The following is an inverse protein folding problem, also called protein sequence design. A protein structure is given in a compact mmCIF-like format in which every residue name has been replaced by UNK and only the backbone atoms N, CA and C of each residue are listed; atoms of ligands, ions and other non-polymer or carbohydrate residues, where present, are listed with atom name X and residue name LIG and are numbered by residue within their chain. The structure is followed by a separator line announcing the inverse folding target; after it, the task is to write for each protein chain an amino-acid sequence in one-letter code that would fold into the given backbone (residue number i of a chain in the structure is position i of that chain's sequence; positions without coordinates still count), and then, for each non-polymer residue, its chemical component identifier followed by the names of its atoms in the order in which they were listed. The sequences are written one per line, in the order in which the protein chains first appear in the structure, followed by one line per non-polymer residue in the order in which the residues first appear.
data_IF_426664195074
#
_entry.id   IF_426664195074
#
_cell.length_a   1.000
_cell.length_b   1.000
_cell.length_c   1.000
_cell.angle_alpha   90.00
_cell.angle_beta   90.00
_cell.angle_gamma   90.00
#
_symmetry.space_group_name_H-M   'P 1'
#
loop_
_entity.id
_entity.type
_entity.pdbx_description
1 polymer ?
#
# COMPACT_ATOMS: atom_id res chain seq x y z
N UNK A 1 21.17 39.53 -21.88
CA UNK A 1 21.22 39.22 -20.21
C UNK A 1 21.72 37.97 -20.49
N UNK A 2 22.81 37.56 -20.73
CA UNK A 2 23.35 35.74 -21.13
C UNK A 2 22.53 35.30 -19.81
N UNK A 3 21.61 33.90 -19.93
CA UNK A 3 21.48 33.75 -19.11
C UNK A 3 22.34 32.54 -18.19
N UNK A 4 23.04 32.42 -17.22
CA UNK A 4 24.14 32.10 -16.10
C UNK A 4 23.38 30.81 -16.57
N UNK A 5 23.92 29.45 -16.85
CA UNK A 5 23.70 28.11 -16.47
C UNK A 5 24.24 27.61 -15.51
N UNK A 6 23.57 27.24 -14.28
CA UNK A 6 24.11 26.12 -13.67
C UNK A 6 24.66 24.98 -13.73
N UNK A 7 25.83 24.91 -13.58
CA UNK A 7 26.71 23.37 -13.88
C UNK A 7 26.89 22.56 -12.81
N UNK A 8 26.53 21.37 -12.71
CA UNK A 8 25.57 20.14 -11.38
C UNK A 8 27.39 19.42 -12.53
N UNK A 9 28.32 18.83 -11.74
CA UNK A 9 29.30 17.60 -11.94
C UNK A 9 28.83 16.59 -10.72
N UNK A 10 28.95 15.52 -11.17
CA UNK A 10 28.80 14.20 -9.98
C UNK A 10 28.72 13.02 -10.80
N UNK A 11 28.38 11.84 -10.11
CA UNK A 11 27.86 10.36 -10.76
C UNK A 11 26.39 11.00 -10.63
N UNK A 12 25.48 10.58 -12.06
CA UNK A 12 24.54 10.82 -12.39
C UNK A 12 24.22 9.88 -12.96
N UNK A 13 22.78 9.00 -12.35
CA UNK A 13 21.75 8.50 -12.84
C UNK A 13 20.48 9.41 -13.91
N UNK A 14 20.75 9.39 -15.09
CA UNK A 14 19.60 9.93 -15.68
C UNK A 14 18.97 8.98 -17.10
N UNK A 15 18.06 9.41 -17.56
CA UNK A 15 17.72 8.93 -18.83
C UNK A 15 19.13 9.17 -20.16
N UNK A 16 19.58 8.54 -20.80
CA UNK A 16 19.70 8.17 -21.67
C UNK A 16 19.46 8.89 -23.22
N UNK A 17 19.78 10.26 -23.66
CA UNK A 17 18.91 10.89 -24.57
C UNK A 17 18.79 10.36 -25.79
N UNK A 18 19.41 9.04 -25.96
CA UNK A 18 18.98 8.37 -27.67
C UNK A 18 18.86 6.75 -27.14
N UNK A 19 18.61 6.40 -25.91
CA UNK A 19 17.93 5.20 -25.42
C UNK A 19 16.77 5.09 -24.22
N UNK A 20 16.06 4.33 -24.75
CA UNK A 20 14.88 4.03 -23.33
C UNK A 20 15.92 3.12 -21.63
N UNK A 21 17.02 3.67 -21.56
CA UNK A 21 17.66 3.24 -20.71
C UNK A 21 17.85 4.32 -19.74
N UNK A 22 17.99 4.43 -17.85
CA UNK A 22 18.45 4.89 -16.92
C UNK A 22 20.08 4.41 -17.27
N UNK A 23 21.03 5.41 -17.71
CA UNK A 23 22.62 5.13 -17.30
C UNK A 23 23.29 5.84 -16.09
N UNK A 24 24.27 5.31 -15.44
CA UNK A 24 24.96 5.41 -14.80
C UNK A 24 25.52 6.11 -15.22
N UNK A 25 25.90 7.16 -15.19
CA UNK A 25 27.35 8.12 -15.77
C UNK A 25 28.16 8.14 -14.61
N UNK A 26 29.32 7.40 -14.06
CA UNK A 26 30.46 7.98 -13.07
C UNK A 26 30.67 8.72 -12.75
N UNK A 27 30.73 9.75 -13.56
CA UNK A 27 30.76 11.25 -14.03
C UNK A 27 30.30 12.44 -15.21
N UNK A 28 29.48 12.84 -15.06
CA UNK A 28 28.79 14.08 -15.50
C UNK A 28 28.42 15.30 -15.30
N UNK A 29 28.33 15.99 -16.27
CA UNK A 29 28.03 17.69 -16.03
C UNK A 29 26.58 17.62 -16.57
N UNK A 30 25.81 18.23 -15.72
CA UNK A 30 24.05 18.29 -15.95
C UNK A 30 24.26 20.37 -15.96
N UNK A 31 22.93 20.74 -17.02
CA UNK A 31 23.26 22.67 -17.55
C UNK A 31 21.52 22.71 -16.87
N UNK A 32 21.71 23.18 -16.26
CA UNK A 32 20.03 23.57 -15.64
C UNK A 32 20.00 25.04 -15.68
N UNK A 33 18.56 25.46 -16.88
CA UNK A 33 18.29 26.92 -17.19
C UNK A 33 17.82 27.63 -15.96
N UNK A 34 17.84 28.84 -16.09
CA UNK A 34 18.07 30.26 -15.42
C UNK A 34 16.13 29.82 -14.59
N UNK A 35 15.39 28.98 -15.31
CA UNK A 35 14.13 28.28 -14.55
C UNK A 35 14.29 27.36 -13.75
N UNK A 36 15.10 26.78 -13.68
CA UNK A 36 15.36 25.51 -12.54
C UNK A 36 15.29 24.05 -13.47
N UNK A 37 15.27 24.33 -15.03
CA UNK A 37 14.83 23.14 -15.80
C UNK A 37 15.90 22.24 -16.09
N UNK A 38 16.40 21.08 -16.12
CA UNK A 38 17.26 20.44 -16.65
C UNK A 38 17.27 20.61 -18.11
N UNK A 39 18.33 20.94 -19.02
CA UNK A 39 18.28 21.47 -19.96
C UNK A 39 19.38 20.10 -20.88
N UNK A 40 20.06 19.54 -20.36
CA UNK A 40 21.20 18.94 -20.76
C UNK A 40 22.16 18.03 -19.78
N UNK A 41 22.20 16.76 -20.20
CA UNK A 41 23.03 15.55 -19.08
C UNK A 41 24.06 15.30 -20.23
N UNK A 42 25.49 15.48 -19.77
CA UNK A 42 26.11 14.50 -20.80
C UNK A 42 27.73 14.22 -19.80
N UNK A 43 28.24 12.93 -20.20
CA UNK A 43 29.54 12.53 -19.70
C UNK A 43 30.42 13.90 -19.84
N UNK A 44 30.90 14.33 -18.60
CA UNK A 44 31.74 15.49 -17.82
C UNK A 44 33.23 14.88 -19.02
N UNK A 45 33.83 16.54 -19.50
CA UNK A 45 34.83 16.44 -20.44
C UNK A 45 36.16 15.75 -19.57
N UNK A 46 37.20 15.48 -20.02
CA UNK A 46 38.74 14.79 -19.27
C UNK A 46 39.22 16.20 -18.66
N UNK A 47 38.78 17.59 -19.27
CA UNK A 47 39.12 18.89 -19.02
C UNK A 47 38.10 19.65 -17.67
N UNK A 48 36.84 18.92 -17.63
CA UNK A 48 36.07 19.78 -17.13
C UNK A 48 36.24 20.39 -16.07
N UNK A 49 36.21 21.70 -15.81
CA UNK A 49 36.57 22.69 -14.88
C UNK A 49 35.84 22.98 -13.78
N UNK A 50 34.42 22.45 -13.46
CA UNK A 50 33.11 22.62 -12.45
C UNK A 50 34.03 21.39 -11.67
N UNK A 51 33.56 21.36 -10.26
CA UNK A 51 33.97 20.25 -9.39
C UNK A 51 33.00 19.28 -9.29
N UNK A 52 33.53 18.42 -8.53
CA UNK A 52 32.27 17.58 -8.46
C UNK A 52 31.69 18.20 -6.99
N UNK A 53 30.14 18.25 -7.57
CA UNK A 53 28.97 19.33 -6.31
C UNK A 53 29.61 18.41 -4.76
N UNK A 54 28.57 16.99 -5.42
CA UNK A 54 28.24 16.48 -4.13
C UNK A 54 29.11 14.87 -4.49
N UNK A 55 30.13 14.99 -4.20
CA UNK A 55 31.61 13.68 -3.54
C UNK A 55 30.86 12.72 -2.94
N UNK A 56 30.74 11.27 -3.84
CA UNK A 56 29.98 10.51 -3.38
C UNK A 56 28.62 10.32 -3.20
N UNK A 57 27.75 11.03 -3.36
CA UNK A 57 26.38 11.00 -3.82
C UNK A 57 26.14 10.65 -5.43
N UNK A 58 25.40 9.81 -6.06
CA UNK A 58 24.27 9.63 -7.17
C UNK A 58 23.19 10.60 -7.00
N UNK A 59 23.28 11.64 -8.39
CA UNK A 59 22.49 12.23 -8.36
C UNK A 59 21.82 12.14 -9.77
N UNK A 60 19.96 12.48 -9.05
CA UNK A 60 18.88 11.89 -9.52
C UNK A 60 17.84 12.86 -9.83
N UNK A 61 18.21 13.03 -11.11
CA UNK A 61 17.60 14.14 -12.15
C UNK A 61 15.68 13.87 -12.32
N UNK A 62 15.02 13.31 -11.69
CA UNK A 62 14.00 12.46 -12.44
C UNK A 62 12.85 12.12 -11.11
N UNK A 63 11.48 12.18 -11.52
CA UNK A 63 10.49 12.20 -11.01
C UNK A 63 10.45 10.92 -10.11
N UNK A 64 9.95 10.70 -8.95
CA UNK A 64 9.90 9.71 -8.09
C UNK A 64 8.05 9.48 -7.95
N UNK A 65 7.44 8.81 -8.76
CA UNK A 65 5.70 8.77 -9.07
C UNK A 65 5.54 7.26 -7.95
N UNK A 66 4.73 7.49 -7.07
CA UNK A 66 3.99 6.41 -6.10
C UNK A 66 3.06 5.91 -6.47
N UNK A 67 2.56 5.96 -7.77
CA UNK A 67 1.57 5.29 -7.89
C UNK A 67 1.47 4.86 -9.48
N UNK A 68 1.60 3.85 -10.12
CA UNK A 68 1.50 3.04 -11.36
C UNK A 68 1.44 2.02 -11.67
N UNK A 69 0.21 1.69 -12.88
CA UNK A 69 -0.25 0.86 -13.13
C UNK A 69 0.12 -0.09 -13.94
N UNK A 70 1.03 -0.62 -14.12
CA UNK A 70 2.08 -1.64 -14.89
C UNK A 70 0.49 -2.23 -15.88
N UNK A 71 -0.24 -3.18 -15.77
CA UNK A 71 -1.26 -4.27 -16.50
C UNK A 71 -2.57 -3.01 -17.18
N UNK A 72 -2.24 -1.66 -16.77
CA UNK A 72 -3.25 -0.32 -17.39
C UNK A 72 -2.21 0.06 -18.49
N UNK A 73 -1.09 -0.12 -19.10
CA UNK A 73 -0.33 1.25 -19.97
C UNK A 73 -0.98 0.76 -21.27
N UNK A 74 -1.25 -0.51 -21.57
CA UNK A 74 -1.90 -0.20 -23.06
C UNK A 74 -3.23 0.34 -23.18
N UNK A 75 -4.02 0.44 -21.86
CA UNK A 75 -5.27 0.67 -22.05
C UNK A 75 -5.67 2.46 -21.21
N UNK A 76 -4.05 2.87 -21.13
CA UNK A 76 -4.19 4.04 -21.00
C UNK A 76 -5.20 5.13 -21.88
N UNK A 77 -6.02 6.37 -21.26
CA UNK A 77 -6.85 6.94 -22.04
C UNK A 77 -8.30 6.05 -22.94
N UNK A 78 -8.31 4.92 -22.71
CA UNK A 78 -9.37 3.97 -22.79
C UNK A 78 -10.90 4.37 -22.10
N UNK A 79 -11.75 4.69 -22.72
CA UNK A 79 -12.39 5.82 -22.62
C UNK A 79 -13.40 5.51 -21.24
N UNK A 80 -14.55 6.51 -20.48
CA UNK A 80 -15.43 6.98 -19.86
C UNK A 80 -16.32 5.94 -19.50
N UNK A 81 -16.80 5.91 -18.34
CA UNK A 81 -17.97 5.02 -17.74
C UNK A 81 -17.77 5.06 -15.96
N UNK A 82 -18.75 4.41 -15.61
CA UNK A 82 -18.78 4.18 -14.27
C UNK A 82 -17.55 2.89 -13.88
N UNK A 83 -16.83 3.12 -12.48
CA UNK A 83 -15.47 2.11 -12.79
C UNK A 83 -15.57 0.62 -13.08
N UNK A 84 -16.85 -0.17 -12.81
CA UNK A 84 -16.78 -1.64 -12.46
C UNK A 84 -16.94 -2.10 -14.16
N UNK A 85 -18.24 -1.53 -15.12
CA UNK A 85 -17.95 -1.73 -16.43
C UNK A 85 -16.91 -1.61 -17.52
N UNK A 86 -15.96 -0.36 -16.79
CA UNK A 86 -14.79 -0.30 -17.25
C UNK A 86 -13.64 -0.97 -17.09
N UNK A 87 -13.29 -1.73 -15.93
CA UNK A 87 -12.70 -3.11 -15.47
C UNK A 87 -13.12 -3.91 -16.22
N UNK A 88 -13.97 -4.54 -16.21
CA UNK A 88 -14.79 -5.84 -17.29
C UNK A 88 -14.38 -5.59 -18.41
N UNK A 89 -14.39 -3.86 -18.83
CA UNK A 89 -14.40 -4.40 -20.15
C UNK A 89 -13.29 -4.18 -20.99
N UNK A 90 -11.92 -3.17 -19.63
CA UNK A 90 -11.08 -2.37 -20.01
C UNK A 90 -9.97 -3.29 -19.29
N UNK A 91 -10.05 -3.01 -17.99
CA UNK A 91 -8.93 -3.51 -17.16
C UNK A 91 -8.51 -5.14 -17.27
N UNK A 92 -9.74 -6.00 -16.41
CA UNK A 92 -9.47 -7.58 -16.25
C UNK A 92 -9.39 -8.33 -17.19
N UNK A 93 -9.86 -7.96 -19.03
CA UNK A 93 -9.18 -8.71 -20.39
C UNK A 93 -8.15 -8.76 -20.72
N UNK A 94 -7.81 -6.78 -20.28
CA UNK A 94 -6.19 -6.70 -20.71
C UNK A 94 -5.60 -6.99 -19.32
N UNK A 95 -5.87 -7.25 -17.94
CA UNK A 95 -4.88 -8.19 -17.29
C UNK A 95 -4.95 -9.60 -17.25
N UNK A 96 -6.16 -10.08 -17.78
CA UNK A 96 -5.90 -11.53 -18.06
C UNK A 96 -4.79 -12.11 -19.21
N UNK A 97 -4.44 -10.70 -20.09
CA UNK A 97 -3.48 -11.33 -21.59
C UNK A 97 -2.15 -11.39 -20.79
N UNK A 98 -1.90 -11.14 -19.31
CA UNK A 98 -0.29 -10.78 -19.09
C UNK A 98 -0.50 -13.11 -18.53
N UNK A 99 -1.69 -13.74 -18.61
CA UNK A 99 -1.10 -15.15 -18.72
C UNK A 99 -0.01 -14.98 -19.76
N UNK A 100 -0.27 -14.31 -20.82
CA UNK A 100 0.81 -15.15 -21.60
C UNK A 100 2.19 -14.03 -21.63
N UNK A 101 3.15 -14.65 -21.21
CA UNK A 101 4.79 -14.12 -20.82
C UNK A 101 5.28 -12.99 -22.60
N UNK A 102 4.75 -13.30 -23.55
CA UNK A 102 5.02 -12.04 -24.67
C UNK A 102 4.03 -11.03 -24.84
N UNK A 103 2.96 -11.67 -24.50
CA UNK A 103 2.20 -9.84 -24.21
C UNK A 103 2.80 -9.64 -23.07
N UNK A 104 2.96 -10.06 -21.80
CA UNK A 104 3.78 -9.17 -20.97
C UNK A 104 5.19 -8.43 -20.94
N UNK A 105 5.94 -9.13 -21.47
CA UNK A 105 7.09 -8.70 -21.72
C UNK A 105 6.94 -7.51 -22.98
N UNK A 106 6.07 -7.30 -24.16
CA UNK A 106 6.22 -6.55 -24.74
C UNK A 106 5.09 -4.99 -23.99
N UNK A 107 4.45 -5.38 -23.29
CA UNK A 107 3.59 -4.18 -21.89
C UNK A 107 4.94 -3.61 -21.57
N UNK A 108 6.18 -4.38 -20.38
CA UNK A 108 7.04 -4.42 -19.98
C UNK A 108 7.78 -3.22 -20.36
N UNK A 109 8.52 -3.90 -21.47
CA UNK A 109 9.16 -2.88 -22.43
C UNK A 109 8.54 -1.41 -22.61
N UNK A 110 7.55 -1.27 -23.02
CA UNK A 110 6.40 0.09 -23.43
C UNK A 110 6.12 0.76 -22.17
N UNK A 111 6.25 0.35 -21.04
CA UNK A 111 6.14 0.85 -19.58
C UNK A 111 7.12 1.30 -19.22
N UNK A 112 8.12 1.06 -19.23
CA UNK A 112 9.80 1.47 -18.43
C UNK A 112 10.10 2.46 -19.65
N UNK A 113 9.78 2.23 -21.13
CA UNK A 113 10.37 3.33 -22.00
C UNK A 113 9.44 4.96 -21.61
N UNK A 114 8.01 4.45 -21.53
CA UNK A 114 7.08 5.72 -21.30
C UNK A 114 7.38 6.73 -19.56
N UNK A 115 7.82 6.06 -18.71
CA UNK A 115 8.12 6.09 -17.55
C UNK A 115 9.45 7.02 -17.88
N UNK A 116 10.68 6.64 -18.50
CA UNK A 116 11.83 6.84 -18.15
C UNK A 116 11.72 8.39 -19.97
N UNK A 117 10.46 8.27 -20.31
CA UNK A 117 10.43 9.34 -21.36
C UNK A 117 9.55 10.63 -20.79
N UNK A 118 9.19 10.49 -19.56
CA UNK A 118 8.41 11.32 -18.67
C UNK A 118 9.53 11.68 -17.27
N UNK A 119 10.70 11.50 -17.26
CA UNK A 119 11.53 11.70 -16.45
C UNK A 119 11.40 10.84 -14.95
N UNK A 120 10.41 10.07 -14.56
CA UNK A 120 10.02 8.83 -13.86
C UNK A 120 11.49 7.95 -13.65
N UNK A 121 11.89 8.41 -12.70
CA UNK A 121 13.01 7.30 -12.45
C UNK A 121 13.15 6.52 -11.28
N UNK A 122 11.54 6.67 -10.67
CA UNK A 122 11.79 5.70 -9.53
C UNK A 122 10.17 5.96 -9.58
N UNK A 123 9.57 4.64 -8.88
CA UNK A 123 8.32 4.47 -8.68
C UNK A 123 7.95 3.63 -7.53
N UNK A 124 6.16 3.47 -7.73
CA UNK A 124 5.43 2.20 -7.00
C UNK A 124 5.05 1.68 -7.92
N UNK A 125 4.84 0.56 -8.04
CA UNK A 125 4.25 0.07 -9.22
C UNK A 125 3.26 -1.10 -8.81
N UNK A 126 2.17 -0.93 -8.87
CA UNK A 126 0.85 -2.06 -9.14
C UNK A 126 1.56 -2.62 -10.30
N UNK A 127 1.81 -4.06 -10.11
CA UNK A 127 2.07 -4.85 -11.02
C UNK A 127 0.53 -5.61 -11.67
N UNK A 128 0.88 -6.93 -11.89
CA UNK A 128 -0.30 -7.90 -12.75
C UNK A 128 -0.36 -8.93 -11.37
N UNK A 129 -1.93 -9.10 -11.23
CA UNK A 129 -1.89 -10.64 -10.50
C UNK A 129 -1.18 -12.07 -11.45
N UNK A 130 -0.99 -11.59 -11.95
CA UNK A 130 -0.02 -12.80 -12.67
C UNK A 130 1.70 -13.34 -12.57
N UNK A 131 1.86 -14.16 -11.73
CA UNK A 131 3.46 -14.15 -11.00
C UNK A 131 4.33 -13.93 -11.98
N UNK A 132 4.08 -14.99 -13.54
CA UNK A 132 5.13 -14.18 -14.55
C UNK A 132 5.25 -13.10 -14.87
N UNK A 133 4.10 -12.57 -14.97
CA UNK A 133 4.35 -10.83 -15.50
C UNK A 133 5.05 -10.03 -14.37
N UNK A 134 4.64 -10.25 -13.31
CA UNK A 134 5.40 -9.54 -12.38
C UNK A 134 6.73 -9.65 -12.10
N UNK A 135 7.55 -11.08 -12.46
CA UNK A 135 8.49 -11.23 -12.65
C UNK A 135 9.56 -10.46 -13.72
N UNK A 136 8.40 -10.96 -15.22
CA UNK A 136 8.85 -10.23 -16.16
C UNK A 136 9.16 -8.55 -16.41
N UNK A 137 8.11 -7.96 -15.40
CA UNK A 137 8.03 -6.32 -15.03
C UNK A 137 9.46 -6.33 -14.07
N UNK A 138 9.74 -7.09 -13.64
CA UNK A 138 10.72 -6.72 -12.91
C UNK A 138 12.14 -6.87 -13.77
N UNK A 139 12.34 -7.66 -14.43
CA UNK A 139 13.30 -8.03 -14.94
C UNK A 139 13.69 -6.80 -16.41
N UNK A 140 12.27 -6.33 -16.46
CA UNK A 140 12.45 -4.81 -17.70
C UNK A 140 12.73 -4.00 -16.94
N UNK A 141 12.47 -3.75 -15.36
CA UNK A 141 12.48 -2.57 -14.45
C UNK A 141 14.18 -2.41 -14.43
N UNK A 142 14.88 -3.54 -14.15
CA UNK A 142 15.93 -3.78 -13.89
C UNK A 142 17.04 -3.82 -15.36
N UNK A 143 16.79 -4.42 -16.56
CA UNK A 143 16.99 -4.05 -17.93
C UNK A 143 17.23 -2.62 -18.17
N UNK A 144 16.40 -1.69 -17.63
CA UNK A 144 16.17 -0.37 -17.83
C UNK A 144 16.92 0.87 -16.73
N UNK A 145 17.56 -0.01 -15.52
CA UNK A 145 18.09 1.15 -14.64
C UNK A 145 17.26 1.39 -14.06
N UNK A 146 15.49 1.28 -14.24
CA UNK A 146 14.59 1.85 -12.92
C UNK A 146 14.40 0.88 -11.69
N UNK A 147 14.18 2.18 -11.00
CA UNK A 147 14.09 1.64 -9.42
C UNK A 147 12.48 1.62 -8.94
N UNK A 148 11.77 0.59 -8.52
CA UNK A 148 10.67 0.07 -8.07
C UNK A 148 10.04 -0.59 -6.93
N UNK A 149 9.13 -0.32 -6.36
CA UNK A 149 8.63 -0.88 -5.30
C UNK A 149 7.39 -1.78 -5.95
N UNK A 150 7.16 -2.86 -6.34
CA UNK A 150 6.67 -3.70 -6.96
C UNK A 150 6.57 -4.63 -6.43
N UNK A 151 5.46 -5.28 -6.62
CA UNK A 151 5.37 -7.14 -6.37
C UNK A 151 4.11 -7.62 -6.84
N UNK A 152 3.79 -8.77 -6.70
CA UNK A 152 2.02 -9.49 -7.51
C UNK A 152 1.26 -8.87 -6.80
N UNK A 153 0.32 -8.42 -7.50
CA UNK A 153 -0.97 -7.46 -7.15
C UNK A 153 -2.27 -8.56 -7.07
N UNK A 154 -3.02 -8.91 -6.06
CA UNK A 154 -3.59 -9.54 -5.90
C UNK A 154 -4.92 -8.86 -6.14
N UNK A 155 -5.64 -9.81 -7.03
CA UNK A 155 -7.23 -9.22 -7.14
C UNK A 155 -8.19 -10.07 -6.26
N UNK A 156 -9.22 -9.51 -5.70
CA UNK A 156 -9.93 -10.28 -4.91
C UNK A 156 -11.56 -10.04 -5.55
N UNK A 157 -11.78 -9.56 -5.68
CA UNK A 157 -13.29 -9.23 -5.85
C UNK A 157 -14.21 -8.77 -6.94
N UNK A 158 -14.73 -9.37 -7.36
CA UNK A 158 -15.47 -8.76 -8.91
C UNK A 158 -14.74 -9.37 -9.98
N UNK A 159 -13.11 -9.70 -9.86
CA UNK A 159 -12.06 -10.18 -10.91
C UNK A 159 -12.82 -11.64 -11.04
N UNK A 160 -12.46 -11.81 -12.31
CA UNK A 160 -12.56 -13.04 -12.78
C UNK A 160 -11.67 -13.89 -12.75
N UNK A 161 -11.68 -15.79 -12.43
CA UNK A 161 -11.04 -16.33 -11.78
C UNK A 161 -9.42 -16.00 -12.44
N UNK A 162 -9.40 -15.44 -13.90
CA UNK A 162 -8.07 -15.90 -14.59
C UNK A 162 -7.17 -14.66 -13.66
N UNK A 163 -7.83 -13.76 -13.26
CA UNK A 163 -6.88 -12.73 -12.57
C UNK A 163 -6.70 -12.56 -11.21
N UNK A 164 -7.10 -13.52 -10.49
CA UNK A 164 -7.54 -14.24 -9.17
C UNK A 164 -6.48 -14.72 -8.37
N UNK A 165 -5.86 -14.83 -7.23
CA UNK A 165 -4.44 -15.28 -7.10
C UNK A 165 -4.78 -15.98 -5.48
N UNK A 166 -5.12 -17.37 -5.14
CA UNK A 166 -5.08 -17.93 -3.90
C UNK A 166 -4.10 -17.73 -2.62
N UNK A 167 -4.00 -17.84 -1.58
CA UNK A 167 -2.91 -17.40 -0.62
C UNK A 167 -1.67 -18.42 -0.67
N UNK A 168 -1.80 -19.61 -0.67
CA UNK A 168 -0.50 -20.82 -1.01
C UNK A 168 0.07 -19.98 -2.24
N UNK A 169 -0.89 -19.73 -3.69
CA UNK A 169 0.10 -19.62 -4.51
C UNK A 169 0.49 -18.49 -4.32
N UNK A 170 0.11 -17.23 -3.92
CA UNK A 170 0.42 -15.92 -3.80
C UNK A 170 2.13 -15.77 -3.05
N UNK A 171 2.20 -16.94 -1.85
CA UNK A 171 3.00 -17.04 -1.14
C UNK A 171 4.28 -18.11 -2.16
N UNK A 172 3.90 -18.95 -2.86
CA UNK A 172 4.96 -19.69 -3.58
C UNK A 172 5.31 -18.28 -4.61
N UNK A 173 4.34 -17.80 -5.01
CA UNK A 173 4.78 -16.42 -6.29
C UNK A 173 5.54 -15.81 -5.82
N UNK A 174 5.95 -15.17 -4.24
CA UNK A 174 6.56 -14.38 -3.21
C UNK A 174 8.45 -15.11 -2.73
N UNK A 175 8.02 -16.41 -2.66
CA UNK A 175 9.30 -17.18 -3.27
C UNK A 175 9.85 -17.08 -4.36
N UNK A 176 9.43 -17.33 -5.19
CA UNK A 176 9.94 -17.22 -6.41
C UNK A 176 10.57 -16.16 -6.65
N UNK A 177 9.72 -14.77 -6.51
CA UNK A 177 10.63 -13.65 -6.57
C UNK A 177 11.80 -13.11 -6.02
N UNK A 178 11.47 -13.73 -4.43
CA UNK A 178 12.69 -13.40 -3.72
C UNK A 178 14.06 -14.35 -4.19
N UNK A 179 13.87 -15.81 -4.41
CA UNK A 179 14.29 -16.05 -5.04
C UNK A 179 15.57 -15.90 -5.66
N UNK A 180 14.91 -15.36 -6.99
CA UNK A 180 15.28 -14.83 -8.65
C UNK A 180 16.09 -13.65 -8.24
N UNK A 181 15.74 -12.76 -7.59
CA UNK A 181 16.16 -11.15 -6.98
C UNK A 181 16.49 -11.78 -5.71
N UNK A 182 17.46 -12.75 -5.24
CA UNK A 182 18.65 -12.84 -3.83
C UNK A 182 19.55 -11.81 -4.23
N UNK A 183 19.23 -11.20 -2.77
CA UNK A 183 20.04 -10.18 -2.81
C UNK A 183 20.19 -8.38 -3.59
N UNK A 184 18.82 -8.48 -4.06
CA UNK A 184 18.41 -7.30 -4.74
C UNK A 184 17.55 -7.13 -4.36
N UNK A 185 16.77 -7.58 -3.52
CA UNK A 185 15.38 -7.12 -2.84
C UNK A 185 15.67 -6.46 -1.33
N UNK A 186 15.20 -5.46 -1.36
CA UNK A 186 15.56 -4.84 -0.16
C UNK A 186 14.58 -5.19 0.85
N UNK A 187 13.29 -5.32 1.00
CA UNK A 187 12.05 -5.81 1.63
C UNK A 187 11.00 -5.82 1.20
N UNK A 188 9.94 -6.69 2.00
CA UNK A 188 8.38 -6.69 1.38
C UNK A 188 7.63 -5.95 2.08
N UNK A 189 6.89 -4.69 1.88
CA UNK A 189 5.53 -4.21 2.62
C UNK A 189 3.95 -4.65 2.47
N UNK A 190 3.54 -4.91 4.11
CA UNK A 190 2.15 -5.44 3.64
C UNK A 190 1.80 -4.86 4.95
N UNK A 191 0.00 -5.09 4.59
CA UNK A 191 -0.98 -4.20 5.59
C UNK A 191 -1.01 -6.04 6.38
N UNK A 192 -0.13 -5.95 8.22
CA UNK A 192 -0.45 -7.00 8.25
C UNK A 192 -2.03 -7.80 8.88
N UNK A 193 -2.65 -8.36 8.61
CA UNK A 193 -3.59 -9.67 8.64
C UNK A 193 -4.77 -8.66 7.74
N UNK A 194 -5.13 -7.40 7.71
CA UNK A 194 -6.47 -6.91 7.12
C UNK A 194 -6.15 -5.83 6.47
N UNK A 195 -6.15 -5.66 5.25
CA UNK A 195 -6.18 -4.33 4.15
C UNK A 195 -7.22 -3.85 4.79
N UNK A 196 -7.09 -2.54 5.07
CA UNK A 196 -8.07 -2.08 5.54
C UNK A 196 -8.86 -0.89 4.63
N UNK A 197 -8.17 -0.38 3.74
CA UNK A 197 -9.10 0.17 2.65
C UNK A 197 -9.64 0.04 1.28
N UNK A 198 -8.59 -1.42 1.21
CA UNK A 198 -9.88 -2.59 0.82
C UNK A 198 -10.55 -2.95 0.64
N UNK A 199 -11.46 -2.95 1.76
CA UNK A 199 -12.97 -3.34 2.15
C UNK A 199 -12.79 -4.36 3.49
N UNK A 200 -11.83 -4.17 4.31
CA UNK A 200 -11.56 -4.94 5.70
C UNK A 200 -11.20 -6.61 4.78
N UNK A 201 -10.15 -6.57 3.99
CA UNK A 201 -10.14 -7.83 3.91
C UNK A 201 -9.01 -8.17 4.58
N UNK A 202 -9.61 -9.49 4.86
CA UNK A 202 -8.91 -10.63 5.90
C UNK A 202 -7.55 -11.82 5.24
N UNK A 203 -6.61 -11.33 5.66
CA UNK A 203 -5.75 -12.90 4.97
C UNK A 203 -6.10 -13.94 5.48
N UNK A 204 -6.00 -15.22 4.98
CA UNK A 204 -5.75 -16.41 5.80
C UNK A 204 -5.22 -16.72 7.37
N UNK A 205 -5.02 -17.43 7.88
CA UNK A 205 -4.34 -17.99 8.89
C UNK A 205 -3.33 -18.53 8.42
N UNK A 206 -1.82 -18.11 8.88
CA UNK A 206 -0.43 -18.76 8.48
C UNK A 206 -0.03 -17.77 7.32
N UNK A 207 -0.91 -16.79 6.96
CA UNK A 207 -0.35 -16.40 5.60
C UNK A 207 0.93 -15.36 5.91
N UNK A 208 0.75 -14.50 7.13
CA UNK A 208 1.76 -13.01 7.16
C UNK A 208 2.81 -13.87 8.11
N UNK A 209 2.50 -14.90 8.76
CA UNK A 209 4.20 -15.83 9.37
C UNK A 209 4.59 -16.29 8.00
N UNK A 210 4.27 -16.88 6.85
CA UNK A 210 4.59 -17.23 5.55
C UNK A 210 5.58 -16.17 5.00
N UNK A 211 5.27 -15.31 4.88
CA UNK A 211 5.78 -14.09 4.09
C UNK A 211 7.17 -13.84 5.24
N UNK A 212 6.81 -13.63 6.44
CA UNK A 212 8.11 -13.68 7.56
C UNK A 212 8.92 -14.58 7.39
N UNK A 213 8.79 -15.93 6.89
CA UNK A 213 9.79 -17.02 6.87
C UNK A 213 10.41 -16.72 5.48
N UNK A 214 9.71 -16.69 4.74
CA UNK A 214 10.25 -15.81 3.31
C UNK A 214 11.10 -14.90 3.17
N UNK A 215 10.88 -14.09 3.73
CA UNK A 215 11.98 -12.60 4.13
C UNK A 215 13.04 -13.37 4.80
N UNK A 216 13.29 -13.82 5.87
CA UNK A 216 13.90 -14.18 6.45
C UNK A 216 14.88 -15.30 5.47
N UNK A 217 14.15 -16.39 5.04
CA UNK A 217 15.41 -16.88 4.37
C UNK A 217 16.17 -16.11 2.77
N UNK A 218 15.60 -15.38 2.52
CA UNK A 218 16.21 -14.59 1.35
C UNK A 218 16.49 -13.11 1.54
N UNK A 219 16.85 -13.21 3.42
CA UNK A 219 17.88 -11.82 3.73
C UNK A 219 17.05 -10.68 3.35
N UNK A 220 15.80 -10.49 3.05
CA UNK A 220 14.88 -9.53 2.76
C UNK A 220 14.24 -9.11 4.12
N UNK A 221 13.85 -7.59 4.20
CA UNK A 221 13.41 -6.70 5.34
C UNK A 221 11.74 -6.95 4.98
N UNK A 222 11.67 -7.42 6.53
CA UNK A 222 9.46 -7.84 6.37
C UNK A 222 9.36 -5.99 6.77
N UNK A 223 8.73 -5.35 6.20
CA UNK A 223 7.75 -4.09 6.66
C UNK A 223 6.64 -3.92 6.54
N UNK A 224 6.06 -3.87 8.09
CA UNK A 224 4.10 -4.10 8.37
C UNK A 224 3.85 -2.39 8.23
N UNK A 225 3.08 -2.55 7.23
CA UNK A 225 2.00 -0.93 7.89
C UNK A 225 0.65 -1.47 8.78
N UNK A 226 1.26 -1.02 10.54
CA UNK A 226 0.20 -1.16 11.17
C UNK A 226 -0.56 0.05 11.61
N UNK A 227 -0.52 1.12 10.27
CA UNK A 227 -0.99 2.37 10.60
C UNK A 227 -2.96 2.59 10.72
N UNK A 228 -3.12 1.67 10.53
CA UNK A 228 -4.52 0.77 10.73
C UNK A 228 -5.31 -0.34 11.75
N UNK A 229 -4.17 -1.23 11.62
CA UNK A 229 -4.10 -2.36 12.10
C UNK A 229 -3.84 -2.23 13.74
N UNK A 230 -2.86 -1.41 13.91
CA UNK A 230 -2.07 -1.50 15.30
C UNK A 230 -3.15 -0.65 16.94
N UNK A 231 -2.68 -0.45 17.67
CA UNK A 231 -3.11 -0.41 18.99
C UNK A 231 -4.66 -0.84 19.20
N UNK A 232 -4.93 -2.14 19.27
CA UNK A 232 -6.06 -2.83 19.09
C UNK A 232 -7.26 -3.12 18.46
N UNK A 233 -6.88 -2.42 17.43
CA UNK A 233 -7.78 -2.54 16.12
C UNK A 233 -8.22 -4.22 15.89
N UNK A 234 -6.99 -4.92 15.94
CA UNK A 234 -7.57 -6.31 15.47
C UNK A 234 -7.79 -7.07 16.64
N UNK A 235 -7.84 -6.70 17.83
CA UNK A 235 -7.63 -7.54 19.28
C UNK A 235 -6.44 -7.36 19.85
N UNK A 236 -5.53 -7.60 19.44
CA UNK A 236 -4.04 -7.17 19.71
C UNK A 236 -3.79 -5.56 20.14
N UNK A 237 -2.41 -5.50 20.91
CA UNK A 237 -1.71 -4.10 20.74
C UNK A 237 -1.43 -4.11 19.08
N UNK A 238 -0.90 -4.74 18.28
CA UNK A 238 -0.46 -4.70 16.99
C UNK A 238 -1.03 -6.14 16.38
N UNK A 239 -0.87 -6.24 15.26
CA UNK A 239 -1.79 -7.15 14.65
C UNK A 239 -0.45 -8.39 14.02
N UNK A 240 0.66 -8.12 13.62
CA UNK A 240 1.56 -9.12 13.75
C UNK A 240 1.54 -9.67 15.06
N UNK A 241 1.47 -9.58 16.30
CA UNK A 241 1.18 -10.58 17.40
C UNK A 241 0.06 -11.73 17.11
N UNK A 242 -0.76 -11.79 16.60
CA UNK A 242 -1.73 -12.94 16.23
C UNK A 242 -1.41 -13.69 15.84
N UNK A 243 0.17 -13.56 14.67
CA UNK A 243 0.75 -14.79 13.91
C UNK A 243 2.35 -15.22 14.38
N UNK A 244 2.67 -14.49 15.82
CA UNK A 244 3.86 -14.08 16.55
C UNK A 244 5.06 -13.84 15.49
N UNK A 245 4.94 -12.82 14.65
CA UNK A 245 5.93 -12.42 13.64
C UNK A 245 6.11 -11.03 14.00
N UNK A 246 7.53 -10.64 14.50
CA UNK A 246 7.98 -9.57 14.32
C UNK A 246 8.36 -8.57 12.81
N UNK A 247 8.38 -7.69 12.80
CA UNK A 247 8.92 -7.03 11.30
C UNK A 247 10.25 -6.34 11.80
N UNK A 248 10.85 -5.95 10.38
CA UNK A 248 12.25 -5.62 10.67
C UNK A 248 11.89 -3.86 10.64
N UNK A 249 10.82 -3.37 9.79
CA UNK A 249 10.34 -2.13 10.14
C UNK A 249 8.64 -2.08 10.37
N UNK A 250 8.37 -1.04 11.28
CA UNK A 250 6.92 -0.76 11.21
C UNK A 250 6.14 0.32 11.44
N UNK A 251 5.23 0.50 10.17
CA UNK A 251 4.68 2.08 10.34
C UNK A 251 2.99 2.26 10.79
N UNK A 252 3.48 3.37 12.03
CA UNK A 252 2.35 3.13 13.15
C UNK A 252 2.14 4.90 12.59
N UNK A 253 0.78 5.28 13.01
CA UNK A 253 -0.40 6.34 12.87
C UNK A 253 -1.51 6.14 13.81
N UNK A 254 -2.54 6.66 13.48
CA UNK A 254 -3.77 6.83 13.41
C UNK A 254 -4.00 6.53 14.92
N UNK A 255 -4.07 5.28 15.52
CA UNK A 255 -4.38 4.47 16.87
C UNK A 255 -3.29 5.08 17.81
N UNK A 256 -2.20 5.25 17.53
CA UNK A 256 -0.88 6.07 18.57
C UNK A 256 -1.60 6.96 19.35
N UNK A 257 -2.33 8.05 19.05
CA UNK A 257 -2.07 9.02 19.19
C UNK A 257 -4.14 8.80 19.54
N UNK A 258 -4.80 7.98 19.38
CA UNK A 258 -6.36 8.08 19.56
C UNK A 258 -7.11 9.22 18.63
N UNK A 259 -6.18 9.24 17.55
CA UNK A 259 -6.85 10.47 16.96
C UNK A 259 -6.56 11.76 17.48
N UNK A 260 -6.24 12.29 18.45
CA UNK A 260 -5.99 13.83 19.00
C UNK A 260 -5.61 14.64 18.09
N UNK A 261 -4.12 14.34 18.16
CA UNK A 261 -3.09 14.91 17.36
C UNK A 261 -2.41 14.08 16.34
N UNK A 262 -2.06 14.84 15.09
CA UNK A 262 -1.33 14.15 14.07
C UNK A 262 0.47 13.34 14.81
N UNK A 263 0.58 12.23 14.58
CA UNK A 263 1.46 11.41 14.90
C UNK A 263 1.60 10.73 13.68
N UNK A 264 2.75 10.30 13.90
CA UNK A 264 3.19 8.74 12.88
C UNK A 264 4.45 8.62 13.65
N UNK A 265 5.05 6.84 13.56
CA UNK A 265 6.49 6.82 13.94
C UNK A 265 6.37 5.67 12.69
N UNK A 266 8.03 5.34 12.46
CA UNK A 266 8.24 4.45 12.20
C UNK A 266 9.36 3.18 12.43
N UNK A 267 9.32 2.45 13.49
CA UNK A 267 9.54 1.22 14.08
C UNK A 267 10.56 0.66 13.35
N UNK A 268 11.81 0.68 14.04
CA UNK A 268 13.03 -0.39 13.71
C UNK A 268 13.47 -1.38 14.35
N UNK A 269 13.90 -2.52 14.53
CA UNK A 269 14.93 -3.31 14.83
C UNK A 269 15.75 -2.44 14.95
N UNK A 270 17.06 -2.85 16.32
CA UNK A 270 18.03 -2.76 16.99
C UNK A 270 18.92 -3.05 15.41
N UNK A 271 19.24 -4.01 15.09
CA UNK A 271 20.51 -4.35 14.10
C UNK A 271 20.13 -3.39 12.92
N UNK A 272 19.19 -2.88 12.57
CA UNK A 272 18.95 -1.91 11.32
C UNK A 272 19.46 -0.75 11.54
N UNK A 273 18.63 -0.44 13.23
CA UNK A 273 19.41 1.03 13.60
C UNK A 273 20.98 1.27 13.71
N UNK A 274 21.11 -0.05 13.64
CA UNK A 274 23.17 0.20 14.57
C UNK A 274 23.72 0.11 12.93
N UNK A 275 23.08 -0.15 11.65
CA UNK A 275 23.71 0.00 10.73
C UNK A 275 23.87 1.44 9.95
N UNK A 276 23.46 2.12 10.43
CA UNK A 276 22.90 3.60 10.37
C UNK A 276 24.21 4.82 11.70
N UNK A 277 24.36 3.85 12.51
CA UNK A 277 25.70 4.14 13.32
C UNK A 277 27.18 3.99 13.03
N UNK A 278 27.49 4.68 12.87
CA UNK A 278 28.94 5.66 12.34
C UNK A 278 29.76 6.42 12.43
N UNK A 279 31.11 6.64 12.20
CA UNK A 279 31.83 7.89 12.15
C UNK A 279 30.82 9.25 11.26
N UNK A 280 31.02 9.74 11.89
CA UNK A 280 30.42 11.04 10.75
C UNK A 280 31.00 11.08 8.97
N UNK A 281 32.61 11.19 9.06
CA UNK A 281 33.37 10.90 8.31
C UNK A 281 32.50 9.36 7.09
N UNK A 282 31.88 8.61 7.27
CA UNK A 282 31.55 7.13 7.34
C UNK A 282 30.46 7.82 6.52
N UNK A 283 29.71 8.87 6.29
CA UNK A 283 28.07 9.53 6.23
C UNK A 283 26.97 8.20 5.73
N UNK A 284 26.96 7.29 7.15
CA UNK A 284 26.00 6.27 7.30
C UNK A 284 24.61 6.83 8.03
N UNK A 285 24.66 8.06 8.59
CA UNK A 285 23.72 8.61 9.29
C UNK A 285 22.50 8.81 8.44
N UNK A 286 21.25 8.19 9.14
CA UNK A 286 19.93 8.44 8.20
C UNK A 286 19.97 10.29 8.48
N UNK A 287 20.35 10.79 7.55
CA UNK A 287 19.89 12.37 7.44
C UNK A 287 18.44 13.02 7.13
N UNK A 288 17.49 12.53 7.44
CA UNK A 288 16.19 12.56 7.77
C UNK A 288 15.18 13.54 8.83
N UNK A 289 14.98 14.36 8.28
CA UNK A 289 14.29 14.91 9.59
C UNK A 289 12.77 15.66 9.12
N UNK A 290 12.01 15.70 9.75
CA UNK A 290 10.74 17.05 9.34
C UNK A 290 10.94 18.08 10.56
N UNK A 291 10.37 18.87 10.33
CA UNK A 291 9.88 20.20 11.03
C UNK A 291 9.33 19.70 12.70
N UNK A 292 8.41 19.20 12.72
CA UNK A 292 7.57 18.71 13.48
C UNK A 292 8.05 17.18 14.18
N UNK A 293 9.66 16.10 13.78
CA UNK A 293 9.74 15.18 14.30
C UNK A 293 9.62 14.87 15.60
N UNK A 294 9.04 14.43 16.40
CA UNK A 294 8.65 13.97 18.07
C UNK A 294 8.36 15.57 18.52
N UNK A 295 7.16 16.12 17.93
CA UNK A 295 6.67 16.85 18.13
C UNK A 295 6.30 17.11 20.14
N UNK A 296 6.52 17.55 20.60
CA UNK A 296 6.72 17.04 22.39
C UNK A 296 5.05 17.18 22.86
N UNK A 297 4.23 18.03 22.41
CA UNK A 297 2.73 17.85 22.24
C UNK A 297 2.21 16.63 21.58
N UNK A 298 2.23 16.33 20.49
CA UNK A 298 1.71 15.17 19.89
C UNK A 298 2.15 13.96 20.87
N UNK A 299 3.60 13.62 21.39
CA UNK A 299 4.37 12.66 22.12
C UNK A 299 3.53 12.72 23.36
N UNK A 300 3.33 14.03 24.34
CA UNK A 300 2.36 13.77 25.35
C UNK A 300 1.36 13.22 25.21
N UNK A 301 0.39 13.16 24.19
CA UNK A 301 -0.85 12.85 23.56
C UNK A 301 -0.52 11.43 23.67
N UNK A 302 0.45 11.18 22.53
CA UNK A 302 0.36 9.85 22.43
C UNK A 302 1.03 8.53 24.06
N UNK A 303 1.75 9.36 24.89
CA UNK A 303 2.20 8.50 26.09
C UNK A 303 0.30 8.46 26.79
N UNK A 304 -0.23 10.23 26.97
CA UNK A 304 -1.10 9.43 27.69
C UNK A 304 -2.37 8.46 27.07
N UNK A 305 -2.28 8.48 25.46
CA UNK A 305 -2.99 7.57 24.92
C UNK A 305 -2.51 6.01 25.33
N UNK A 306 -1.12 5.79 25.39
CA UNK A 306 -0.76 4.61 26.12
C UNK A 306 -1.19 4.07 27.26
N UNK A 307 -0.80 5.30 28.36
CA UNK A 307 -1.14 5.13 29.50
C UNK A 307 -2.87 4.37 30.30
N UNK A 308 -3.76 5.23 28.86
CA UNK A 308 -5.30 4.75 29.50
C UNK A 308 -5.32 3.54 28.58
N UNK A 309 -4.55 2.74 28.15
CA UNK A 309 -4.50 1.48 27.23
C UNK A 309 -4.12 0.78 28.35
N UNK A 310 -3.22 0.83 29.26
CA UNK A 310 -2.83 0.05 30.22
C UNK A 310 -3.93 0.38 31.27
N UNK A 311 -3.78 1.41 32.15
CA UNK A 311 -5.08 1.66 33.22
C UNK A 311 -5.64 1.50 32.82
N UNK A 312 -6.88 1.16 31.79
CA UNK A 312 -8.11 1.08 31.72
C UNK A 312 -8.29 -0.82 31.12
N UNK A 313 -7.25 -1.52 30.77
CA UNK A 313 -6.81 -2.65 30.49
C UNK A 313 -7.72 -2.62 29.03
N UNK A 314 -7.42 -1.60 28.29
CA UNK A 314 -8.25 -1.83 26.97
C UNK A 314 -8.24 -2.81 26.31
N UNK A 315 -7.18 -3.70 25.73
CA UNK A 315 -7.08 -4.86 25.03
C UNK A 315 -7.84 -5.84 26.17
N UNK A 316 -7.79 -6.22 26.95
CA UNK A 316 -8.44 -7.14 27.85
C UNK A 316 -9.96 -7.28 27.94
N UNK A 317 -10.59 -5.70 28.21
CA UNK A 317 -11.62 -5.28 28.03
C UNK A 317 -12.45 -5.54 26.40
N UNK A 318 -11.94 -5.49 25.50
CA UNK A 318 -11.91 -5.51 24.13
C UNK A 318 -12.22 -7.02 23.45
N UNK A 319 -12.21 -7.51 24.07
CA UNK A 319 -12.59 -9.13 24.18
C UNK A 319 -13.84 -9.47 23.95
N UNK A 320 -14.34 -9.39 25.23
CA UNK A 320 -15.92 -9.62 25.03
C UNK A 320 -16.91 -8.96 24.33
N UNK A 321 -16.17 -7.41 24.02
CA UNK A 321 -17.05 -6.49 22.98
C UNK A 321 -16.65 -7.16 21.53
N UNK A 322 -15.33 -7.94 20.97
CA UNK A 322 -15.58 -8.55 19.88
C UNK A 322 -16.36 -9.54 19.93
N UNK A 323 -16.45 -10.52 20.90
CA UNK A 323 -17.58 -11.59 20.79
C UNK A 323 -18.90 -11.09 20.64
N UNK A 324 -19.01 -9.61 21.44
CA UNK A 324 -20.27 -9.37 21.07
C UNK A 324 -20.64 -8.77 19.57
N UNK A 325 -20.07 -8.09 19.09
CA UNK A 325 -19.76 -8.02 17.90
C UNK A 325 -19.81 -8.86 16.53
N UNK A 326 -19.40 -9.90 16.82
CA UNK A 326 -19.07 -11.11 16.41
C UNK A 326 -20.69 -11.46 16.39
N UNK A 327 -21.47 -11.96 17.19
CA UNK A 327 -22.64 -12.28 17.45
C UNK A 327 -23.22 -11.51 16.98
N UNK A 328 -23.40 -10.39 17.13
CA UNK A 328 -24.63 -9.58 16.37
C UNK A 328 -24.23 -8.78 15.16
N UNK A 329 -22.97 -9.32 14.54
CA UNK A 329 -23.26 -9.35 12.79
C UNK A 329 -24.08 -11.09 12.48
N UNK A 330 -24.17 -11.74 13.03
CA UNK A 330 -24.90 -12.97 12.46
C UNK A 330 -26.15 -12.33 11.46
N UNK A 331 -27.16 -11.94 12.03
CA UNK A 331 -28.00 -11.35 11.45
C UNK A 331 -27.74 -10.67 10.23
N UNK A 332 -26.56 -9.85 9.64
CA UNK A 332 -26.06 -9.64 8.98
C UNK A 332 -25.71 -10.84 7.85
N UNK A 333 -24.96 -11.46 8.21
CA UNK A 333 -24.95 -12.81 7.29
C UNK A 333 -25.78 -13.37 7.17
N UNK A 334 -27.09 -13.38 7.92
CA UNK A 334 -28.44 -14.11 6.94
C UNK A 334 -28.93 -13.32 5.84
N UNK A 335 -28.75 -12.33 6.04
CA UNK A 335 -29.60 -11.05 5.35
C UNK A 335 -29.58 -11.84 3.50
N UNK A 336 -30.17 -11.03 3.01
CA UNK A 336 -30.40 -11.59 1.59
C UNK A 336 -29.88 -10.74 0.51
N UNK A 337 -29.56 -9.72 0.84
CA UNK A 337 -28.33 -8.55 0.07
C UNK A 337 -27.16 -8.40 0.80
N UNK A 338 -26.64 -9.62 1.63
CA UNK A 338 -25.48 -9.36 1.95
C UNK A 338 -24.63 -10.60 1.82
N UNK A 339 -23.49 -10.57 0.78
CA UNK A 339 -23.00 -11.38 0.68
C UNK A 339 -21.75 -12.18 1.17
N UNK A 340 -21.16 -11.25 1.92
CA UNK A 340 -19.48 -11.55 3.08
C UNK A 340 -19.99 -10.69 4.24
N UNK A 341 -19.46 -10.89 5.58
CA UNK A 341 -19.20 -10.00 6.56
C UNK A 341 -17.85 -10.48 7.27
N UNK A 342 -17.06 -9.60 6.90
CA UNK A 342 -15.59 -10.36 7.19
C UNK A 342 -15.69 -9.30 8.55
N UNK A 343 -14.69 -9.44 9.47
CA UNK A 343 -14.13 -8.88 10.49
C UNK A 343 -12.77 -9.91 11.50
N UNK A 344 -12.11 -8.97 11.46
CA UNK A 344 -10.67 -9.46 12.79
C UNK A 344 -10.79 -7.91 13.78
N UNK A 345 -11.01 -8.42 14.75
CA UNK A 345 -11.36 -7.66 16.29
C UNK A 345 -12.93 -6.76 16.05
N UNK A 346 -11.97 -5.32 15.80
CA UNK A 346 -13.20 -4.14 15.87
C UNK A 346 -12.87 -3.23 14.26
N UNK A 347 -12.29 -4.12 13.38
CA UNK A 347 -12.01 -3.91 12.02
C UNK A 347 -13.46 -4.95 11.06
N UNK A 348 -14.39 -4.48 10.72
CA UNK A 348 -15.68 -5.34 9.75
C UNK A 348 -16.26 -4.90 8.88
N UNK A 349 -15.72 -5.24 7.45
CA UNK A 349 -16.52 -5.02 6.43
C UNK A 349 -17.81 -5.91 6.35
N UNK A 350 -19.14 -5.26 5.56
CA UNK A 350 -20.37 -5.98 5.40
C UNK A 350 -20.15 -5.22 3.98
N UNK A 351 -20.34 -6.98 3.30
CA UNK A 351 -20.33 -6.87 1.81
C UNK A 351 -22.02 -6.64 1.43
N UNK A 352 -22.42 -5.86 0.50
CA UNK A 352 -23.79 -5.19 0.21
C UNK A 352 -23.86 -5.67 -1.47
N UNK A 353 -25.01 -7.11 -1.71
CA UNK A 353 -24.84 -7.85 -2.92
C UNK A 353 -26.55 -7.41 -3.19
N UNK A 354 -26.95 -7.65 -4.39
CA UNK A 354 -28.05 -8.00 -5.32
C UNK A 354 -28.82 -9.21 -4.63
N UNK A 355 -27.84 -10.04 -4.99
CA UNK A 355 -27.94 -11.95 -4.81
C UNK A 355 -27.16 -12.06 -4.05
N UNK A 356 -27.42 -12.75 -2.73
CA UNK A 356 -26.31 -13.73 -1.94
C UNK A 356 -26.09 -14.83 -2.43
N UNK A 357 -26.69 -15.62 -3.39
CA UNK A 357 -26.28 -17.14 -3.78
C UNK A 357 -24.86 -16.31 -4.28
N UNK A 358 -25.57 -15.90 -5.41
CA UNK A 358 -24.47 -15.67 -6.90
C UNK A 358 -23.10 -14.38 -6.98
N UNK A 359 -23.85 -13.86 -5.46
CA UNK A 359 -23.01 -12.67 -5.30
C UNK A 359 -22.99 -11.28 -6.32
N UNK A 360 -24.08 -11.00 -6.65
CA UNK A 360 -24.52 -10.62 -8.14
C UNK A 360 -24.34 -9.17 -7.30
N UNK A 361 -23.47 -8.06 -7.98
CA UNK A 361 -23.14 -6.67 -7.24
C UNK A 361 -24.59 -5.89 -7.61
N UNK A 362 -24.66 -4.50 -6.82
CA UNK A 362 -25.39 -3.86 -6.91
C UNK A 362 -24.87 -2.70 -8.15
N UNK A 363 -25.56 -2.05 -9.05
CA UNK A 363 -25.25 -0.81 -10.01
C UNK A 363 -24.83 -0.10 -9.09
N UNK A 364 -23.22 0.76 -9.23
CA UNK A 364 -23.05 1.49 -9.01
C UNK A 364 -23.64 2.73 -8.94
N UNK A 365 -24.64 3.28 -9.94
CA UNK A 365 -25.73 4.06 -9.85
C UNK A 365 -26.55 4.23 -8.78
N UNK A 366 -27.21 3.34 -8.09
CA UNK A 366 -27.65 2.70 -7.27
C UNK A 366 -26.92 2.90 -5.54
N UNK A 367 -25.77 3.57 -6.09
CA UNK A 367 -25.12 4.06 -4.27
C UNK A 367 -25.58 3.18 -3.34
N UNK A 368 -25.53 2.46 -3.32
CA UNK A 368 -26.52 1.48 -2.07
C UNK A 368 -25.68 1.48 -0.92
N UNK A 369 -24.33 1.58 -0.82
CA UNK A 369 -23.88 1.99 0.37
C UNK A 369 -23.74 3.18 0.95
N UNK A 370 -23.74 4.24 -0.13
CA UNK A 370 -24.00 5.32 -0.04
C UNK A 370 -25.49 5.55 0.99
N UNK A 371 -26.42 5.22 0.30
CA UNK A 371 -27.78 5.21 0.49
C UNK A 371 -27.93 4.56 2.27
N UNK A 372 -27.24 3.38 2.35
CA UNK A 372 -27.27 2.74 3.43
C UNK A 372 -26.55 3.62 4.74
N UNK A 373 -25.38 4.31 4.40
CA UNK A 373 -24.64 5.03 5.24
C UNK A 373 -25.01 6.89 5.54
N UNK A 374 -26.04 7.10 4.74
CA UNK A 374 -27.03 8.16 4.79
C UNK A 374 -28.38 7.73 5.88
N UNK A 375 -28.68 6.72 5.38
CA UNK A 375 -29.44 6.25 6.75
C UNK A 375 -29.61 5.81 7.66
N UNK A 376 -27.53 5.32 8.40
CA UNK A 376 -27.67 5.23 9.53
C UNK A 376 -27.44 6.43 10.22
N UNK A 377 -26.76 7.60 9.38
CA UNK A 377 -26.55 8.77 9.37
C UNK A 377 -27.88 9.86 10.14
N UNK A 378 -28.40 9.45 9.64
CA UNK A 378 -29.90 9.91 9.66
C UNK A 378 -30.75 9.57 11.05
N UNK A 379 -30.38 8.58 11.36
CA UNK A 379 -31.01 7.16 12.42
C UNK A 379 -29.63 7.73 14.06
N UNK A 380 -28.45 8.32 13.28
CA UNK A 380 -27.79 8.89 14.69
C UNK A 380 -25.78 7.84 14.79
N UNK A 381 -25.78 7.55 13.33
CA UNK A 381 -24.86 6.74 13.19
C UNK A 381 -23.94 7.16 12.09
N UNK A 382 -22.48 7.11 12.32
CA UNK A 382 -21.52 7.10 11.42
C UNK A 382 -20.79 6.03 11.31
N UNK A 383 -21.05 4.95 9.96
CA UNK A 383 -20.39 4.14 9.70
C UNK A 383 -19.43 4.89 8.21
N UNK A 384 -18.62 4.44 7.67
CA UNK A 384 -18.18 4.25 6.08
C UNK A 384 -18.93 3.49 4.70
N UNK A 385 -18.77 4.27 3.63
CA UNK A 385 -19.15 3.58 2.30
C UNK A 385 -17.69 3.51 2.29
N UNK A 386 -17.20 1.60 1.73
CA UNK A 386 -16.79 1.49 1.00
C UNK A 386 -16.12 0.74 -0.18
N UNK A 387 -17.57 1.14 -0.69
CA UNK A 387 -18.35 -0.30 -1.78
C UNK A 387 -17.58 -1.10 -2.45
N UNK A 388 -18.03 -2.38 -2.48
CA UNK A 388 -19.43 -2.52 -1.93
C UNK A 388 -19.27 -2.78 -0.78
N UNK A 389 -18.74 -2.40 0.54
CA UNK A 389 -19.00 -3.18 1.61
C UNK A 389 -19.01 -1.60 2.60
N UNK A 390 -20.24 -1.71 3.84
CA UNK A 390 -20.15 -0.91 4.54
C UNK A 390 -19.12 -1.45 5.53
N UNK A 391 -18.61 -0.39 5.88
CA UNK A 391 -16.90 -0.40 7.26
C UNK A 391 -17.76 0.21 8.64
N UNK A 392 -17.41 -0.78 9.37
CA UNK A 392 -17.63 -0.64 10.97
C UNK A 392 -16.41 -0.66 11.66
N UNK A 393 -15.64 0.27 12.30
CA UNK A 393 -14.83 0.60 12.61
C UNK A 393 -15.23 1.51 14.56
N UNK A 394 -15.58 0.45 15.49
CA UNK A 394 -15.82 1.82 16.72
C UNK A 394 -15.17 2.19 17.49
N UNK A 395 -15.00 3.35 18.26
CA UNK A 395 -13.58 3.59 18.88
C UNK A 395 -13.55 2.33 20.03
N UNK A 396 -12.71 1.94 20.44
CA UNK A 396 -12.47 1.21 21.42
C UNK A 396 -13.06 1.33 22.77
N UNK A 397 -13.42 2.11 23.32
CA UNK A 397 -14.22 2.36 24.77
C UNK A 397 -15.61 2.51 24.42
N UNK A 398 -15.83 2.15 23.37
CA UNK A 398 -17.84 2.08 22.77
C UNK A 398 -18.18 1.19 23.89
N UNK A 399 -19.29 1.80 24.74
CA UNK A 399 -20.20 0.50 25.20
C UNK A 399 -20.86 -0.38 24.36
N UNK A 400 -21.05 -1.45 25.54
CA UNK A 400 -22.70 -2.60 25.13
C UNK A 400 -23.29 -2.14 24.59
N UNK A 401 -24.21 -1.36 24.70
CA UNK A 401 -25.14 -0.47 24.72
C UNK A 401 -25.09 -0.16 23.29
N UNK A 402 -23.84 0.78 23.19
CA UNK A 402 -23.43 1.60 21.93
C UNK A 402 -23.21 0.70 21.02
N UNK A 403 -22.10 -0.69 20.92
CA UNK A 403 -22.47 -1.51 19.93
C UNK A 403 -23.55 -1.82 19.25
N UNK A 404 -24.38 -2.57 20.37
CA UNK A 404 -26.19 -3.31 19.81
C UNK A 404 -26.48 -1.73 18.90
N UNK A 405 -26.83 -0.90 19.72
CA UNK A 405 -27.25 0.58 18.39
C UNK A 405 -26.56 1.03 17.31
N UNK A 406 -25.24 0.76 17.33
CA UNK A 406 -24.03 0.87 15.81
C UNK A 406 -25.00 -0.48 14.87
N UNK A 407 -24.68 -1.66 15.69
CA UNK A 407 -25.61 -2.68 14.81
C UNK A 407 -26.85 -2.58 14.55
N UNK A 408 -27.72 -2.06 15.12
CA UNK A 408 -29.03 -2.22 15.17
C UNK A 408 -29.41 -1.25 14.13
N UNK A 409 -28.90 -0.07 14.36
CA UNK A 409 -28.87 1.09 13.27
C UNK A 409 -28.59 0.76 11.89
N UNK A 410 -27.88 -0.01 11.64
CA UNK A 410 -26.73 -0.21 10.74
C UNK A 410 -27.88 -1.33 10.12
N UNK A 411 -28.03 -2.74 10.53
CA UNK A 411 -29.11 -3.29 10.06
C UNK A 411 -30.46 -2.79 9.27
N UNK A 412 -31.25 -1.76 10.80
CA UNK A 412 -32.52 -1.18 10.20
C UNK A 412 -31.95 -0.06 8.72
N UNK A 413 -30.73 0.29 8.64
CA UNK A 413 -30.79 1.33 7.17
C UNK A 413 -30.15 0.18 6.70
N UNK A 414 -29.75 -1.02 6.62
CA UNK A 414 -30.05 -2.23 5.27
C UNK A 414 -30.95 -2.45 4.96
N UNK A 415 -32.25 -2.95 5.67
CA UNK A 415 -33.28 -3.09 5.68
C UNK A 415 -34.02 -1.91 5.22
N UNK A 416 -34.02 -0.78 5.44
CA UNK A 416 -34.74 0.58 4.98
C UNK A 416 -34.27 0.80 3.72
N UNK A 417 -33.49 0.23 3.08
CA UNK A 417 -32.81 0.53 1.91
C UNK A 417 -32.71 -0.67 0.83
N UNK A 418 -32.79 -1.75 1.62
CA UNK A 418 -32.66 -2.77 0.90
C UNK A 418 -33.73 -4.22 0.83
N UNK A 419 -34.26 -4.36 2.48
CA UNK A 419 -35.93 -4.90 2.23
C UNK A 419 -37.43 -4.43 1.39
N UNK A 420 -37.75 -5.81 1.17
CA UNK A 420 -38.10 -5.34 0.52
C UNK A 420 -39.93 -5.37 1.52
#
# INVERSE_FOLDING_TARGET
MTSSLERIRGRVLAPDPHTPRLVDWPDALIEIDARGRITDVRAAPADCEVPETWPGAVVLPGFVDCHLHYPQTRIIGSASGPLLPWLERSVFPEEARFADDAHAVAVADEFCAAMIAQGTTSAGVFSSSHPSATQILLEALDRAGLRAVTGVTLMDREAPDAVTLGADAALAALEGLLDRHHGEVAGVVIEPLVQGAAGMIVSPPGFLRGVRELCDGANALLICDEVATGFGRTGRMFACEHEGVSPDLMAVAKGITGGYLPLAATLATEDLYEGFLANYQDMKHFFHGHTYTANPVAAAVAIANLDLFETDRTLERLQPKIERLAKGLERFRAHPNVGDVRQKGFMVGIELVRDRATKEAHPPEEKICIRVTDEARRRGVIIRPLAPALVLMPPLAITDEELDFLLDVTYASVEAVLGT
#
